data_IF_187978948601
#
_entry.id   IF_187978948601
#
_cell.length_a   1.000
_cell.length_b   1.000
_cell.length_c   1.000
_cell.angle_alpha   90.00
_cell.angle_beta   90.00
_cell.angle_gamma   90.00
#
_symmetry.space_group_name_H-M   'P 1'
#
loop_
_entity.id
_entity.type
_entity.pdbx_description
1 polymer ?
#
# COMPACT_ATOMS: atom_id res chain seq x y z
N UNK A 1 -10.39 1.62 4.62
CA UNK A 1 -10.44 1.10 5.97
C UNK A 1 -10.19 -0.08 5.19
N UNK A 2 -9.71 -1.11 5.98
CA UNK A 2 -8.54 -2.41 6.47
C UNK A 2 -10.26 -2.74 6.11
N UNK A 3 -11.35 -3.10 6.28
CA UNK A 3 -12.30 -4.19 6.61
C UNK A 3 -13.19 -3.97 5.28
N UNK A 4 -12.58 -3.19 4.29
CA UNK A 4 -13.12 -3.53 2.74
C UNK A 4 -12.61 -4.74 2.32
N UNK A 5 -11.19 -5.09 2.30
CA UNK A 5 -10.47 -5.63 1.89
C UNK A 5 -10.62 -7.38 2.74
N UNK A 6 -11.04 -7.29 3.51
CA UNK A 6 -10.71 -8.63 4.85
C UNK A 6 -12.56 -9.08 5.30
N UNK A 7 -13.33 -8.24 4.70
CA UNK A 7 -14.72 -8.79 5.12
C UNK A 7 -15.36 -9.53 3.96
N UNK A 8 -16.30 -10.67 4.56
CA UNK A 8 -16.68 -11.41 3.25
C UNK A 8 -17.85 -11.63 3.01
N UNK A 9 -18.89 -10.27 3.75
CA UNK A 9 -20.00 -10.39 3.47
C UNK A 9 -20.70 -9.60 2.43
N UNK A 10 -21.80 -9.80 1.51
CA UNK A 10 -22.42 -9.61 -0.09
C UNK A 10 -21.80 -8.71 -0.36
N UNK A 11 -22.18 -7.37 0.39
CA UNK A 11 -21.34 -5.99 0.43
C UNK A 11 -20.26 -5.78 0.02
N UNK A 12 -19.59 -5.91 1.13
CA UNK A 12 -17.98 -6.18 0.85
C UNK A 12 -17.56 -6.80 -0.36
N UNK A 13 -17.95 -8.13 -1.10
CA UNK A 13 -17.32 -8.31 -2.05
C UNK A 13 -18.24 -8.15 -3.31
N UNK A 14 -18.94 -7.31 -3.27
CA UNK A 14 -19.87 -6.93 -4.64
C UNK A 14 -18.61 -5.76 -4.64
N UNK A 15 -18.33 -4.97 -3.53
CA UNK A 15 -17.74 -3.44 -3.28
C UNK A 15 -16.14 -3.55 -4.24
N UNK A 16 -15.67 -4.64 -3.79
CA UNK A 16 -13.65 -5.06 -4.12
C UNK A 16 -14.24 -5.45 -5.72
N UNK A 17 -15.33 -6.26 -6.19
CA UNK A 17 -15.93 -6.48 -7.42
C UNK A 17 -15.77 -5.38 -8.72
N UNK A 18 -16.41 -4.42 -8.15
CA UNK A 18 -16.73 -2.70 -8.75
C UNK A 18 -15.13 -2.15 -8.60
N UNK A 19 -14.74 -2.24 -7.59
CA UNK A 19 -13.51 -1.56 -7.57
C UNK A 19 -12.34 -2.19 -8.39
N UNK A 20 -12.22 -3.31 -8.88
CA UNK A 20 -11.20 -3.95 -9.47
C UNK A 20 -12.30 -3.60 -11.10
N UNK A 21 -13.32 -3.60 -11.03
CA UNK A 21 -14.17 -2.80 -12.44
C UNK A 21 -13.33 -1.27 -12.79
N UNK A 22 -13.77 -0.97 -11.76
CA UNK A 22 -12.98 0.77 -11.71
C UNK A 22 -11.29 0.65 -12.30
N UNK A 23 -10.71 -0.11 -11.37
CA UNK A 23 -9.22 -0.10 -11.61
C UNK A 23 -8.69 -0.20 -13.37
N UNK A 24 -9.65 -1.27 -13.98
CA UNK A 24 -9.29 -2.38 -14.76
C UNK A 24 -9.54 -0.93 -16.37
N UNK A 25 -10.42 0.00 -15.80
CA UNK A 25 -11.04 0.84 -16.70
C UNK A 25 -10.27 1.97 -16.15
N UNK A 26 -9.67 2.46 -15.48
CA UNK A 26 -8.52 3.37 -15.55
C UNK A 26 -7.01 2.75 -16.38
N UNK A 27 -7.05 1.86 -16.13
CA UNK A 27 -6.05 1.67 -16.97
C UNK A 27 -6.13 1.47 -18.81
N UNK A 28 -7.29 0.57 -18.77
CA UNK A 28 -7.73 0.91 -20.00
C UNK A 28 -7.37 2.70 -20.81
N UNK A 29 -8.12 3.27 -19.49
CA UNK A 29 -7.57 4.77 -20.21
C UNK A 29 -6.01 5.65 -19.82
N UNK A 30 -5.31 4.38 -19.68
CA UNK A 30 -4.35 5.02 -19.82
C UNK A 30 -3.51 4.39 -20.91
N UNK A 31 -4.05 3.32 -21.84
CA UNK A 31 -3.87 2.91 -23.33
C UNK A 31 -3.41 1.44 -22.99
N UNK A 32 -3.53 0.67 -22.00
CA UNK A 32 -3.21 -1.03 -21.75
C UNK A 32 -4.49 -1.49 -22.37
N UNK A 33 -3.92 -2.56 -23.32
CA UNK A 33 -4.80 -3.30 -24.26
C UNK A 33 -6.11 -4.06 -22.53
N UNK A 34 -6.89 -4.66 -22.78
CA UNK A 34 -8.01 -5.31 -22.59
C UNK A 34 -7.43 -6.42 -20.99
N UNK A 35 -6.09 -7.26 -22.11
CA UNK A 35 -5.80 -8.15 -20.95
C UNK A 35 -4.89 -7.58 -19.97
N UNK A 36 -4.11 -6.96 -20.52
CA UNK A 36 -3.08 -6.38 -19.91
C UNK A 36 -3.77 -5.27 -18.40
N UNK A 37 -4.92 -4.39 -18.68
CA UNK A 37 -5.95 -3.71 -17.71
C UNK A 37 -6.29 -4.46 -16.65
N UNK A 38 -7.02 -6.07 -17.10
CA UNK A 38 -7.22 -6.68 -15.89
C UNK A 38 -5.78 -7.51 -15.11
N UNK A 39 -5.07 -7.72 -15.93
CA UNK A 39 -4.13 -8.31 -15.00
C UNK A 39 -3.30 -7.41 -13.59
N UNK A 40 -3.38 -5.89 -14.44
CA UNK A 40 -2.47 -4.91 -13.79
C UNK A 40 -3.51 -4.86 -12.37
N UNK A 41 -5.16 -4.57 -12.74
CA UNK A 41 -6.12 -4.45 -11.69
C UNK A 41 -5.92 -5.09 -10.36
N UNK A 42 -5.61 -6.41 -11.00
CA UNK A 42 -5.45 -8.31 -10.13
C UNK A 42 -4.40 -7.75 -9.16
N UNK A 43 -3.23 -7.39 -9.98
CA UNK A 43 -1.99 -7.03 -8.90
C UNK A 43 -2.37 -5.57 -8.17
N UNK A 44 -3.04 -4.84 -8.59
CA UNK A 44 -3.19 -3.67 -7.89
C UNK A 44 -3.83 -4.11 -6.38
N UNK A 45 -5.36 -5.09 -6.59
CA UNK A 45 -6.00 -5.31 -5.65
C UNK A 45 -5.28 -6.24 -4.46
N UNK A 46 -4.40 -7.18 -5.41
CA UNK A 46 -3.35 -8.22 -4.29
C UNK A 46 -2.18 -7.51 -3.64
N UNK A 47 -2.14 -6.51 -3.85
CA UNK A 47 -0.90 -5.51 -3.17
C UNK A 47 -1.58 -4.63 -2.16
N UNK A 48 -2.64 -4.25 -2.45
CA UNK A 48 -3.75 -3.94 -1.26
C UNK A 48 -3.67 -4.30 -0.45
N UNK A 49 -4.65 -5.40 -0.56
CA UNK A 49 -5.31 -6.37 0.40
C UNK A 49 -3.91 -6.71 1.27
N UNK A 50 -2.63 -7.11 0.69
CA UNK A 50 -1.91 -8.14 1.52
C UNK A 50 -1.40 -6.60 2.70
N UNK A 51 -1.56 -5.35 1.93
CA UNK A 51 -1.16 -4.11 2.68
C UNK A 51 -2.29 -3.65 4.29
N UNK A 52 -3.43 -4.33 3.75
CA UNK A 52 -4.64 -3.91 4.42
C UNK A 52 -4.84 -5.02 5.52
N UNK A 53 -4.51 -6.29 5.30
CA UNK A 53 -3.96 -7.52 6.20
C UNK A 53 -3.20 -7.38 7.58
N UNK A 54 -2.61 -6.60 7.43
CA UNK A 54 -1.51 -6.42 7.95
C UNK A 54 -1.24 -4.90 8.91
N UNK A 55 -2.45 -3.97 8.22
CA UNK A 55 -3.04 -2.77 8.81
C UNK A 55 -3.37 -3.04 10.47
N UNK A 56 -3.97 -2.15 10.72
CA UNK A 56 -4.55 -2.44 12.35
C UNK A 56 -5.89 -1.89 11.65
N UNK A 57 -6.85 -2.96 12.48
CA UNK A 57 -8.38 -2.16 12.17
C UNK A 57 -9.09 -1.08 13.05
N UNK A 58 -10.27 -0.78 12.52
CA UNK A 58 -10.49 0.33 12.92
C UNK A 58 -10.87 0.55 14.58
N UNK A 59 -10.62 -0.87 15.33
CA UNK A 59 -11.05 -0.89 16.57
C UNK A 59 -9.79 -0.67 17.22
N UNK A 60 -8.65 -1.48 16.48
CA UNK A 60 -7.00 -1.08 17.14
C UNK A 60 -6.33 0.42 17.22
N UNK A 61 -6.88 1.25 16.06
CA UNK A 61 -6.67 2.01 15.75
C UNK A 61 -7.19 3.30 16.54
N UNK A 62 -8.37 2.64 17.81
CA UNK A 62 -8.92 4.12 18.53
C UNK A 62 -8.06 3.74 19.68
N UNK A 63 -7.04 3.08 19.77
CA UNK A 63 -6.01 2.96 21.40
C UNK A 63 -4.96 3.55 20.79
N UNK A 64 -4.50 4.67 20.89
CA UNK A 64 -3.15 5.47 20.69
C UNK A 64 -1.70 5.08 20.97
N UNK A 65 -1.86 4.11 21.93
CA UNK A 65 -0.34 3.61 22.15
C UNK A 65 -0.32 2.24 21.41
N UNK A 66 -1.31 1.59 20.25
CA UNK A 66 -0.89 1.26 19.04
C UNK A 66 -0.31 1.61 18.30
N UNK A 67 -0.71 2.80 18.03
CA UNK A 67 0.35 4.09 17.13
C UNK A 67 1.29 5.00 17.19
N UNK A 68 1.50 4.91 19.13
CA UNK A 68 3.00 4.89 19.34
C UNK A 68 3.87 4.48 19.56
N UNK A 69 5.05 4.00 18.76
CA UNK A 69 6.05 2.96 18.85
C UNK A 69 7.15 3.53 18.57
N UNK A 70 7.89 4.53 19.39
CA UNK A 70 8.95 5.33 19.48
C UNK A 70 9.98 4.63 19.50
N UNK A 71 11.07 4.87 18.82
CA UNK A 71 12.18 3.70 18.09
C UNK A 71 13.12 4.69 17.75
N UNK A 72 14.69 4.42 17.93
CA UNK A 72 15.92 5.52 17.24
C UNK A 72 15.49 4.93 15.44
N UNK A 73 15.78 5.80 14.69
CA UNK A 73 16.22 5.38 13.15
C UNK A 73 16.75 4.18 12.94
N UNK A 74 18.04 4.13 13.74
CA UNK A 74 18.76 2.76 13.26
C UNK A 74 18.07 1.96 14.02
N UNK A 75 17.41 1.46 14.79
CA UNK A 75 16.47 0.59 15.00
C UNK A 75 15.15 0.16 13.90
N UNK A 76 14.66 1.17 13.53
CA UNK A 76 13.63 1.05 12.71
C UNK A 76 14.27 0.66 11.16
N UNK A 77 15.66 1.07 10.85
CA UNK A 77 16.09 0.60 9.47
C UNK A 77 16.42 -0.99 9.97
N UNK A 78 16.83 -0.95 10.84
CA UNK A 78 17.25 -3.03 11.44
C UNK A 78 16.27 -3.74 11.16
N UNK A 79 14.66 -3.38 11.78
CA UNK A 79 13.63 -3.73 11.27
C UNK A 79 13.09 -4.05 10.20
N UNK A 80 13.80 -3.37 8.95
CA UNK A 80 13.14 -3.36 7.35
C UNK A 80 14.29 -3.41 6.70
N UNK A 81 15.00 -4.75 7.45
CA UNK A 81 16.30 -5.24 6.26
C UNK A 81 16.07 -5.47 4.60
N UNK A 82 15.15 -5.62 4.08
CA UNK A 82 14.69 -5.93 3.06
C UNK A 82 14.25 -4.70 2.01
N UNK A 83 14.21 -3.92 2.68
CA UNK A 83 13.29 -2.47 2.57
C UNK A 83 14.34 -1.51 2.68
N UNK A 84 15.09 -0.38 1.50
CA UNK A 84 16.10 0.50 2.19
C UNK A 84 15.18 1.79 2.53
N UNK A 85 15.17 1.41 3.47
CA UNK A 85 14.29 2.65 4.63
C UNK A 85 15.33 4.02 4.56
N UNK A 86 16.13 3.60 5.12
CA UNK A 86 17.51 5.02 5.06
C UNK A 86 17.70 5.91 3.55
N UNK A 87 17.83 5.24 2.68
CA UNK A 87 17.62 5.49 1.15
C UNK A 87 16.19 6.33 0.98
N UNK A 88 14.75 5.99 1.50
CA UNK A 88 13.68 5.86 1.27
C UNK A 88 13.67 7.71 1.77
N UNK A 89 14.20 7.26 2.97
CA UNK A 89 14.47 9.04 3.61
C UNK A 89 15.19 9.82 3.64
N UNK A 90 16.54 9.44 2.48
CA UNK A 90 17.26 10.22 2.12
C UNK A 90 16.61 10.85 0.88
N UNK A 91 16.03 10.06 -0.10
CA UNK A 91 15.35 10.32 -1.17
C UNK A 91 14.21 11.42 -0.92
N UNK A 92 13.67 11.43 0.30
CA UNK A 92 12.21 12.34 0.97
C UNK A 92 13.04 13.26 1.76
N UNK A 93 14.14 13.83 1.56
CA UNK A 93 14.87 14.79 2.38
C UNK A 93 14.20 15.15 3.96
N UNK A 94 14.06 13.47 4.35
CA UNK A 94 13.98 13.70 5.95
C UNK A 94 14.73 14.47 6.68
N UNK A 95 15.08 15.27 7.31
CA UNK A 95 16.31 15.66 8.55
C UNK A 95 16.63 14.54 9.09
N UNK A 96 17.90 14.47 9.47
CA UNK A 96 18.82 13.68 10.45
C UNK A 96 18.25 13.56 11.92
N UNK A 97 17.16 12.58 12.39
CA UNK A 97 16.41 13.03 13.52
C UNK A 97 17.33 11.44 14.08
N UNK A 98 16.95 11.43 15.57
CA UNK A 98 17.61 10.48 16.80
C UNK A 98 16.99 9.00 16.86
N UNK A 99 15.23 9.69 16.69
CA UNK A 99 14.06 8.85 16.71
C UNK A 99 13.10 8.55 16.16
N UNK A 100 12.04 8.35 15.99
CA UNK A 100 10.98 7.93 15.04
C UNK A 100 10.10 7.51 15.62
N UNK A 101 8.85 7.69 15.05
CA UNK A 101 7.24 7.15 15.66
C UNK A 101 7.23 5.78 14.25
N UNK A 102 7.72 5.00 14.93
CA UNK A 102 7.44 3.29 14.18
C UNK A 102 5.93 2.89 13.96
N UNK A 103 4.99 3.69 13.28
CA UNK A 103 3.29 3.55 14.36
C UNK A 103 2.83 1.94 14.14
N UNK A 104 2.67 1.09 13.23
CA UNK A 104 2.69 0.35 13.00
C UNK A 104 3.68 -0.57 12.75
N UNK A 105 4.05 -1.54 13.91
CA UNK A 105 5.18 -2.00 13.02
C UNK A 105 5.20 -3.83 12.52
N UNK A 106 3.61 -4.42 12.59
CA UNK A 106 3.62 -5.21 11.73
C UNK A 106 2.94 -4.68 10.64
N UNK A 107 2.65 -3.61 9.98
CA UNK A 107 2.48 -3.06 8.43
C UNK A 107 4.17 -2.67 7.77
N UNK A 108 4.83 -2.23 8.81
CA UNK A 108 5.94 -2.21 8.29
C UNK A 108 6.56 -3.56 8.12
N UNK A 109 6.60 -4.49 8.69
CA UNK A 109 7.24 -6.15 8.96
C UNK A 109 6.38 -6.61 7.43
N UNK A 110 5.71 -6.11 7.31
CA UNK A 110 4.67 -6.87 6.15
C UNK A 110 5.38 -6.19 4.33
N UNK A 111 5.54 -4.92 4.75
CA UNK A 111 6.34 -3.72 3.61
C UNK A 111 7.51 -4.27 3.60
N UNK A 112 8.19 -4.59 4.18
CA UNK A 112 9.69 -5.16 4.34
C UNK A 112 9.46 -6.79 3.65
N UNK A 113 8.62 -7.59 3.87
CA UNK A 113 8.66 -8.75 3.54
C UNK A 113 8.48 -8.80 2.00
N UNK A 114 7.27 -7.96 1.72
CA UNK A 114 6.89 -7.47 0.16
C UNK A 114 8.05 -7.13 -0.28
N UNK A 115 8.88 -6.02 0.04
CA UNK A 115 9.92 -5.60 -0.34
C UNK A 115 10.67 -6.75 -1.52
N UNK A 116 10.77 -7.41 -0.90
CA UNK A 116 11.50 -8.64 -1.55
C UNK A 116 10.66 -10.46 -2.19
N UNK A 117 9.16 -10.34 -1.65
CA UNK A 117 8.70 -11.11 -2.00
C UNK A 117 8.07 -10.73 -3.48
N UNK A 118 7.72 -9.45 -3.58
CA UNK A 118 6.57 -8.56 -4.86
C UNK A 118 7.79 -8.61 -5.92
N UNK A 119 7.26 -8.62 -7.26
CA UNK A 119 8.08 -7.91 -8.10
C UNK A 119 7.74 -6.81 -8.48
N UNK A 120 9.29 -6.17 -8.88
CA UNK A 120 9.07 -5.16 -9.41
C UNK A 120 8.19 -4.42 -9.98
N UNK A 121 8.01 -5.02 -11.05
CA UNK A 121 6.97 -4.87 -12.33
C UNK A 121 5.82 -4.81 -11.29
N UNK A 122 5.22 -5.77 -10.71
CA UNK A 122 4.00 -5.53 -9.64
C UNK A 122 4.14 -4.19 -9.13
N UNK A 123 5.40 -3.89 -8.20
CA UNK A 123 5.52 -2.28 -7.29
C UNK A 123 5.18 -1.41 -8.24
N UNK A 124 5.80 -1.56 -9.80
CA UNK A 124 5.39 -0.06 -10.58
C UNK A 124 4.01 0.11 -11.07
N UNK A 125 3.61 -1.90 -11.31
CA UNK A 125 1.92 -1.44 -11.48
C UNK A 125 1.17 -0.42 -10.71
N UNK A 126 1.65 -0.97 -9.32
CA UNK A 126 0.73 -0.61 -8.07
C UNK A 126 0.71 0.82 -7.66
N UNK A 127 2.47 1.18 -8.00
CA UNK A 127 2.36 2.47 -7.95
C UNK A 127 2.03 3.44 -8.85
N UNK A 128 2.02 2.98 -10.52
CA UNK A 128 1.16 3.77 -11.52
C UNK A 128 -0.43 3.83 -10.96
N UNK A 129 -0.69 2.99 -10.32
CA UNK A 129 -1.81 3.34 -10.10
C UNK A 129 -2.33 4.30 -8.81
N UNK A 130 -1.55 4.11 -7.67
CA UNK A 130 -1.91 5.04 -6.48
C UNK A 130 -1.35 6.70 -7.55
N UNK A 131 -0.69 6.96 -8.77
CA UNK A 131 -0.21 8.29 -9.13
C UNK A 131 -1.24 8.58 -9.74
N UNK A 132 -1.90 7.62 -10.57
CA UNK A 132 -3.02 8.12 -11.67
C UNK A 132 -4.58 8.25 -10.70
N UNK A 133 -4.66 7.37 -9.78
CA UNK A 133 -6.02 7.54 -8.69
C UNK A 133 -6.28 9.01 -8.02
N UNK A 134 -4.99 9.51 -7.62
CA UNK A 134 -4.55 10.83 -6.99
C UNK A 134 -4.63 12.11 -8.39
N UNK A 135 -4.22 11.57 -9.28
CA UNK A 135 -4.34 12.89 -10.31
C UNK A 135 -5.30 12.83 -11.08
N UNK A 136 -6.48 12.06 -10.71
CA UNK A 136 -7.47 11.41 -11.73
C UNK A 136 -8.84 12.80 -11.78
N UNK A 137 -8.76 13.02 -11.07
CA UNK A 137 -9.59 14.59 -10.64
C UNK A 137 -9.27 15.67 -11.58
N UNK A 138 -8.21 15.54 -11.97
CA UNK A 138 -7.32 16.73 -13.14
C UNK A 138 -7.14 16.17 -14.43
N UNK A 139 -7.46 14.79 -14.73
CA UNK A 139 -7.24 14.67 -15.83
C UNK A 139 -8.74 14.71 -16.44
N UNK A 140 -8.83 14.40 -17.76
CA UNK A 140 -9.78 14.74 -18.99
C UNK A 140 -11.05 13.69 -18.21
N UNK A 141 -12.10 13.67 -18.49
CA UNK A 141 -13.16 12.38 -18.40
C UNK A 141 -13.13 11.55 -19.77
#
# INVERSE_FOLDING_TARGET
NRDFYTKTDPKSVETREKFVEYVTNMFKLLGDDAGAAQSNAATVMKIQTALAEASLTPVELRNPDNRYNKVTVDAAIAAMPDFSLAEYMSARSVPKVPDMNFAQPKFFGAVNSMAKSVSLGDWKTYLRWMTVNAAAQFLPK
#
